data_IF_315601737331
#
_entry.id   IF_315601737331
#
_cell.length_a   1.000
_cell.length_b   1.000
_cell.length_c   1.000
_cell.angle_alpha   90.00
_cell.angle_beta   90.00
_cell.angle_gamma   90.00
#
_symmetry.space_group_name_H-M   'P 1'
#
loop_
_entity.id
_entity.type
_entity.pdbx_description
1 polymer ?
#
# COMPACT_ATOMS: atom_id res chain seq x y z
N UNK A 1 -15.59 14.69 -2.07
CA UNK A 1 -14.73 15.65 -2.01
C UNK A 1 -13.69 15.34 -2.85
N UNK A 2 -13.15 16.30 -3.70
CA UNK A 2 -12.04 16.01 -4.80
C UNK A 2 -11.23 17.19 -4.41
N UNK A 3 -9.52 16.29 -4.72
CA UNK A 3 -8.36 16.90 -3.95
C UNK A 3 -7.50 17.52 -5.27
N UNK A 4 -7.07 18.28 -4.40
CA UNK A 4 -6.38 20.06 -5.56
C UNK A 4 -5.07 19.03 -6.25
N UNK A 5 -4.09 17.80 -5.64
CA UNK A 5 -3.62 17.62 -6.02
C UNK A 5 -3.62 15.77 -5.07
N UNK A 6 -2.94 14.93 -6.30
CA UNK A 6 -2.38 13.37 -5.35
C UNK A 6 -1.11 13.58 -5.66
N UNK A 7 -0.73 12.52 -4.53
CA UNK A 7 1.17 12.38 -4.07
C UNK A 7 0.87 11.10 -3.94
N UNK A 8 1.89 10.55 -3.94
CA UNK A 8 2.10 9.11 -4.50
C UNK A 8 4.01 8.63 -3.88
N UNK A 9 3.73 7.93 -2.73
CA UNK A 9 5.32 7.26 -1.90
C UNK A 9 5.08 5.99 -1.38
N UNK A 10 6.52 5.72 -1.67
CA UNK A 10 6.82 3.71 -1.24
C UNK A 10 6.58 3.95 0.61
N UNK A 11 7.28 3.09 0.93
CA UNK A 11 7.37 2.63 2.01
C UNK A 11 8.30 3.25 3.30
N UNK A 12 7.27 3.89 3.73
CA UNK A 12 8.18 4.74 5.37
C UNK A 12 8.26 3.95 6.65
N UNK A 13 7.89 2.52 6.67
CA UNK A 13 8.21 2.27 7.74
C UNK A 13 8.62 3.17 9.27
N UNK A 14 7.53 3.16 9.65
CA UNK A 14 7.48 4.30 11.12
C UNK A 14 8.17 5.41 10.95
N UNK A 15 9.14 5.91 9.70
CA UNK A 15 10.22 6.96 9.60
C UNK A 15 9.21 8.01 8.59
N UNK A 16 8.89 8.90 9.17
CA UNK A 16 7.97 10.10 8.81
C UNK A 16 8.72 11.21 8.93
N UNK A 17 9.80 11.39 8.87
CA UNK A 17 10.97 12.59 8.78
C UNK A 17 10.94 13.24 7.32
N UNK A 18 11.07 11.96 6.68
CA UNK A 18 11.15 12.65 5.21
C UNK A 18 9.78 13.18 4.16
N UNK A 19 8.97 12.34 5.00
CA UNK A 19 7.46 13.15 4.08
C UNK A 19 6.97 14.11 5.21
N UNK A 20 7.52 14.93 5.97
CA UNK A 20 7.11 15.99 6.88
C UNK A 20 8.51 17.11 6.02
N UNK A 21 9.10 16.72 5.49
CA UNK A 21 9.95 17.54 4.41
C UNK A 21 9.36 17.36 3.43
N UNK A 22 9.38 16.60 2.50
CA UNK A 22 8.99 16.40 1.24
C UNK A 22 7.15 17.45 1.56
N UNK A 23 6.25 17.34 2.12
CA UNK A 23 4.94 18.28 2.38
C UNK A 23 5.46 19.41 2.69
N UNK A 24 6.81 20.18 3.41
CA UNK A 24 7.20 21.28 3.14
C UNK A 24 7.28 21.65 1.74
N UNK A 25 8.52 21.28 0.99
CA UNK A 25 9.07 21.32 -0.07
C UNK A 25 8.03 21.11 -1.36
N UNK A 26 7.25 20.75 -1.25
CA UNK A 26 6.25 20.49 -1.84
C UNK A 26 5.18 21.07 -2.11
N UNK A 27 5.20 22.13 -1.07
CA UNK A 27 3.41 23.16 0.02
C UNK A 27 2.60 22.11 -0.19
N UNK A 28 2.50 21.18 0.28
CA UNK A 28 1.31 19.92 0.05
C UNK A 28 0.34 20.60 1.13
N UNK A 29 -1.18 20.79 1.63
CA UNK A 29 -2.18 21.12 1.82
C UNK A 29 -3.60 20.02 2.57
N UNK A 30 -3.63 20.70 3.23
CA UNK A 30 -5.28 19.46 3.92
C UNK A 30 -6.07 19.47 2.42
N UNK A 31 -5.91 20.11 1.12
CA UNK A 31 -6.72 19.84 0.03
C UNK A 31 -6.16 18.99 -1.15
N UNK A 32 -5.27 18.47 -0.37
CA UNK A 32 -4.17 17.22 -1.08
C UNK A 32 -4.57 15.71 -0.97
N UNK A 33 -4.07 15.09 -1.63
CA UNK A 33 -4.07 13.42 -0.97
C UNK A 33 -2.50 12.93 -1.14
N UNK A 34 -2.04 12.43 -0.02
CA UNK A 34 -0.88 11.47 -0.22
C UNK A 34 -1.21 9.56 0.12
N UNK A 35 -0.86 9.08 -0.70
CA UNK A 35 -0.73 8.04 -1.19
C UNK A 35 0.49 7.21 -0.55
N UNK A 36 0.11 6.04 0.34
CA UNK A 36 1.23 5.54 0.65
C UNK A 36 1.16 4.42 0.37
N UNK A 37 2.27 3.18 -0.32
CA UNK A 37 1.90 2.22 -0.69
C UNK A 37 2.28 0.70 -0.34
N UNK A 38 1.97 0.58 0.79
CA UNK A 38 2.37 -0.37 2.05
C UNK A 38 3.55 0.73 2.99
N UNK A 39 3.36 -0.43 4.05
CA UNK A 39 4.79 -0.49 4.75
C UNK A 39 4.61 0.66 5.67
N UNK A 40 3.74 1.31 5.82
CA UNK A 40 3.32 2.23 7.03
C UNK A 40 4.09 2.41 8.35
N UNK A 41 3.87 1.28 8.67
CA UNK A 41 4.06 1.09 9.64
C UNK A 41 3.10 1.46 11.10
N UNK A 42 2.25 1.80 11.10
CA UNK A 42 1.18 2.15 12.50
C UNK A 42 0.41 1.93 12.93
N UNK A 43 0.06 0.45 12.26
CA UNK A 43 -0.69 -1.22 12.98
C UNK A 43 0.64 -1.80 12.84
N UNK A 44 1.90 -1.88 13.70
CA UNK A 44 2.31 -2.98 14.25
C UNK A 44 2.41 -3.52 15.43
N UNK A 45 2.76 -3.06 16.35
CA UNK A 45 2.81 -3.09 17.80
C UNK A 45 1.74 -3.80 18.46
N UNK A 46 0.45 -3.27 17.82
CA UNK A 46 -0.83 -3.22 18.67
C UNK A 46 -1.00 -2.29 20.41
N UNK A 47 0.06 -1.28 20.45
CA UNK A 47 0.10 -0.80 21.60
C UNK A 47 0.34 0.86 21.53
N UNK A 48 0.63 1.69 22.64
CA UNK A 48 1.00 2.87 22.34
C UNK A 48 1.73 3.01 21.13
N UNK A 49 2.81 2.71 20.84
CA UNK A 49 3.78 3.05 20.00
C UNK A 49 3.17 3.01 18.61
N UNK A 50 2.16 2.84 18.29
CA UNK A 50 1.41 2.35 17.00
C UNK A 50 0.50 4.17 17.13
N UNK A 51 0.37 4.60 18.54
CA UNK A 51 -0.64 5.62 18.62
C UNK A 51 -0.04 6.95 18.04
N UNK A 52 1.33 6.86 18.77
CA UNK A 52 2.56 8.06 18.76
C UNK A 52 2.99 8.35 17.17
N UNK A 53 3.22 6.98 16.45
CA UNK A 53 3.13 6.82 14.74
C UNK A 53 2.16 7.54 14.13
N UNK A 54 1.06 6.83 14.31
CA UNK A 54 -0.12 7.74 14.05
C UNK A 54 -0.67 9.17 14.11
N UNK A 55 -0.20 9.79 15.47
CA UNK A 55 -0.36 10.57 15.86
C UNK A 55 1.24 11.69 15.12
N UNK A 56 2.13 11.43 14.88
CA UNK A 56 3.02 11.99 13.81
C UNK A 56 2.54 11.74 12.57
N UNK A 57 1.92 10.82 11.97
CA UNK A 57 1.73 10.79 10.59
C UNK A 57 0.54 11.71 10.30
N UNK A 58 -0.63 11.35 11.37
CA UNK A 58 -1.66 12.79 11.33
C UNK A 58 -1.27 14.36 11.22
N UNK A 59 -0.37 14.50 11.26
CA UNK A 59 0.39 15.79 11.56
C UNK A 59 0.51 16.28 10.22
N UNK A 60 0.80 15.33 9.07
CA UNK A 60 0.25 15.45 8.15
C UNK A 60 -0.55 16.43 7.05
N UNK A 61 -0.37 17.98 6.48
CA UNK A 61 -1.61 18.72 6.42
C UNK A 61 -2.25 17.39 5.24
N UNK A 62 -1.96 16.76 4.24
CA UNK A 62 -2.79 16.07 3.20
C UNK A 62 -3.51 14.88 3.70
N UNK A 63 -4.73 14.78 3.10
CA UNK A 63 -5.60 13.49 3.79
C UNK A 63 -4.44 11.70 3.32
N UNK A 64 -3.94 10.94 4.49
CA UNK A 64 -3.19 9.98 4.24
C UNK A 64 -3.78 8.74 3.62
N UNK A 65 -4.03 8.42 2.25
CA UNK A 65 -4.30 7.05 1.91
C UNK A 65 -3.40 5.92 2.43
N UNK A 66 -3.50 4.98 3.12
CA UNK A 66 -2.45 3.83 3.25
C UNK A 66 -3.31 2.42 3.01
N UNK A 67 -2.07 2.34 1.96
CA UNK A 67 -1.83 0.57 1.39
C UNK A 67 -1.45 -0.40 2.49
N UNK A 68 -2.11 -1.42 2.77
CA UNK A 68 -1.72 -2.11 3.42
C UNK A 68 -0.26 -2.90 2.89
N UNK A 69 0.64 -3.36 3.46
CA UNK A 69 2.19 -3.56 3.28
C UNK A 69 2.22 -5.15 4.05
N UNK A 70 3.22 -5.43 3.91
CA UNK A 70 3.91 -6.95 4.52
C UNK A 70 4.14 -7.01 6.04
N UNK A 71 4.53 -5.15 6.25
CA UNK A 71 5.08 -4.96 7.82
C UNK A 71 4.22 -4.48 8.61
N UNK A 72 3.10 -5.07 8.81
CA UNK A 72 1.84 -3.92 9.53
C UNK A 72 0.12 -5.10 9.65
N UNK A 73 -0.34 -5.00 10.13
CA UNK A 73 -1.73 -5.48 10.36
C UNK A 73 -2.50 -4.66 9.91
N UNK A 74 -3.74 -5.55 8.82
CA UNK A 74 -4.58 -4.80 8.28
C UNK A 74 -5.67 -4.83 9.10
N UNK A 75 -5.97 -3.03 8.85
CA UNK A 75 -7.46 -3.21 9.41
C UNK A 75 -8.60 -4.11 10.21
N UNK A 76 -8.01 -4.94 9.29
CA UNK A 76 -9.31 -6.08 9.67
C UNK A 76 -8.89 -7.30 10.27
N UNK A 77 -7.79 -7.53 10.43
CA UNK A 77 -7.06 -8.25 11.41
C UNK A 77 -7.44 -8.02 12.85
N UNK A 78 -8.28 -9.66 13.26
CA UNK A 78 -8.59 -10.04 14.59
C UNK A 78 -8.49 -9.26 15.87
N UNK A 79 -7.15 -8.90 15.85
CA UNK A 79 -6.91 -8.60 16.99
C UNK A 79 -6.69 -6.93 17.15
N UNK A 80 -7.19 -6.13 16.05
CA UNK A 80 -6.48 -4.50 15.83
C UNK A 80 -8.41 -4.21 15.02
N UNK A 81 -9.12 -4.88 14.71
CA UNK A 81 -10.27 -4.75 14.07
C UNK A 81 -11.62 -3.59 14.30
N UNK A 82 -11.46 -4.07 15.65
CA UNK A 82 -12.32 -3.11 17.03
C UNK A 82 -11.95 -1.42 16.80
N UNK A 83 -10.62 -1.36 16.56
CA UNK A 83 -10.15 0.61 16.53
C UNK A 83 -11.07 0.87 15.18
N UNK A 84 -11.30 0.39 14.21
CA UNK A 84 -11.07 1.10 12.91
C UNK A 84 -13.22 0.27 12.61
N UNK A 85 -13.57 1.48 12.05
CA UNK A 85 -14.86 1.81 11.30
C UNK A 85 -14.77 1.82 9.80
N UNK A 86 -15.68 0.72 8.98
CA UNK A 86 -15.91 0.61 7.57
C UNK A 86 -16.83 1.61 7.44
N UNK A 87 -15.70 2.71 5.95
CA UNK A 87 -16.47 3.60 5.88
C UNK A 87 -16.91 3.62 4.20
N UNK A 88 -17.58 4.56 3.66
CA UNK A 88 -17.46 4.46 2.50
C UNK A 88 -16.62 6.08 1.68
N UNK A 89 -15.48 5.60 1.17
CA UNK A 89 -14.64 6.26 0.96
C UNK A 89 -14.62 7.02 -1.13
N UNK A 90 -14.97 7.97 -1.56
CA UNK A 90 -14.56 7.60 -3.22
C UNK A 90 -15.24 6.44 -3.52
N UNK A 91 -16.58 6.17 -3.47
CA UNK A 91 -17.21 5.04 -4.23
C UNK A 91 -16.59 3.56 -3.51
N UNK A 92 -15.46 2.98 -3.04
CA UNK A 92 -14.94 2.19 -2.60
C UNK A 92 -15.42 1.86 -0.87
N UNK A 93 -15.08 0.87 -0.24
CA UNK A 93 -14.68 0.83 1.26
C UNK A 93 -13.14 0.89 1.74
N UNK A 94 -13.16 1.68 2.91
CA UNK A 94 -12.39 1.91 3.17
C UNK A 94 -11.84 1.95 4.94
N UNK A 95 -11.21 2.21 5.84
CA UNK A 95 -11.28 1.72 7.26
C UNK A 95 -10.87 3.06 7.76
N UNK A 96 -11.24 3.80 8.83
CA UNK A 96 -10.88 4.80 9.79
C UNK A 96 -10.75 4.26 10.99
N UNK A 97 -9.75 4.67 11.72
CA UNK A 97 -10.02 4.95 13.20
C UNK A 97 -10.01 6.13 13.77
N UNK A 98 -11.30 6.64 14.23
CA UNK A 98 -12.10 8.14 14.63
C UNK A 98 -11.14 8.72 15.19
N UNK A 99 -9.95 8.05 16.00
CA UNK A 99 -9.27 9.06 16.31
C UNK A 99 -8.40 9.74 15.64
N UNK A 100 -8.22 9.03 14.36
CA UNK A 100 -6.72 9.44 13.50
C UNK A 100 -8.27 9.99 11.75
N UNK A 101 -9.31 10.68 12.13
CA UNK A 101 -9.78 11.06 11.04
C UNK A 101 -9.47 11.02 8.88
N UNK A 102 -7.61 11.43 9.11
CA UNK A 102 -7.56 11.93 8.13
C UNK A 102 -6.58 10.73 7.59
N UNK A 103 -6.37 9.51 8.20
CA UNK A 103 -5.63 8.31 7.65
C UNK A 103 -6.56 7.26 7.33
N UNK A 104 -6.35 7.15 5.92
CA UNK A 104 -7.72 6.52 5.52
C UNK A 104 -6.37 4.92 4.74
N UNK A 105 -7.20 3.73 5.41
CA UNK A 105 -6.86 2.38 5.27
C UNK A 105 -7.73 1.94 4.14
N UNK A 106 -6.93 1.77 2.78
CA UNK A 106 -7.39 0.88 2.06
C UNK A 106 -8.38 -0.13 1.81
N UNK A 107 -9.04 -0.64 1.88
CA UNK A 107 -9.19 -2.27 1.61
C UNK A 107 -9.36 -2.49 0.29
N UNK A 108 -8.47 -4.01 0.12
CA UNK A 108 -7.65 -4.45 -0.81
C UNK A 108 -8.56 -5.09 -1.45
N UNK A 109 -8.53 -5.21 -3.19
CA UNK A 109 -9.44 -5.15 -4.46
C UNK A 109 -10.33 -4.08 -4.44
N UNK A 110 -10.56 -2.48 -3.52
CA UNK A 110 -11.53 -1.76 -4.05
C UNK A 110 -11.39 -0.64 -5.28
N UNK A 111 -11.97 -0.56 -5.57
CA UNK A 111 -11.85 0.87 -6.69
C UNK A 111 -12.37 2.33 -6.32
N UNK A 112 -11.38 3.10 -5.94
CA UNK A 112 -11.84 4.40 -5.62
C UNK A 112 -12.13 5.38 -6.69
N UNK A 113 -13.22 5.96 -6.86
CA UNK A 113 -13.30 7.15 -7.82
C UNK A 113 -12.54 8.85 -7.25
N UNK A 114 -11.26 9.00 -7.36
CA UNK A 114 -10.55 9.87 -6.86
C UNK A 114 -10.53 11.36 -8.66
N UNK A 115 -10.97 12.45 -7.90
CA UNK A 115 -11.30 13.59 -9.19
C UNK A 115 -11.07 13.09 -10.58
N UNK A 116 -12.40 12.33 -11.05
CA UNK A 116 -12.37 11.52 -11.91
C UNK A 116 -12.08 10.19 -12.48
N UNK A 117 -10.99 9.42 -11.54
CA UNK A 117 -10.14 8.82 -12.01
C UNK A 117 -10.49 7.59 -11.20
N UNK A 118 -9.97 6.43 -11.81
CA UNK A 118 -10.54 5.08 -11.08
C UNK A 118 -8.81 4.45 -10.67
N UNK A 119 -8.84 4.39 -9.41
CA UNK A 119 -7.35 4.11 -8.79
C UNK A 119 -8.10 2.28 -7.94
N UNK A 120 -7.23 1.36 -8.67
CA UNK A 120 -7.57 0.04 -8.47
C UNK A 120 -6.48 0.00 -6.89
N UNK A 121 -6.72 -1.00 -5.74
CA UNK A 121 -5.37 -0.61 -4.73
C UNK A 121 -5.72 -2.40 -4.66
N UNK A 122 -4.58 -2.76 -4.27
CA UNK A 122 -4.55 -4.15 -4.03
C UNK A 122 -2.85 -4.16 -2.92
N UNK A 123 -2.53 -4.40 -1.98
CA UNK A 123 -1.92 -4.41 -0.83
C UNK A 123 -1.18 -5.92 -0.40
N UNK A 124 -0.30 -5.55 0.13
CA UNK A 124 0.44 -7.71 0.30
C UNK A 124 1.50 -7.57 -0.32
N UNK A 125 2.93 -8.15 0.57
CA UNK A 125 3.38 -9.08 0.46
C UNK A 125 4.24 -10.23 0.66
N UNK A 126 4.80 -10.97 0.64
CA UNK A 126 5.90 -12.17 1.27
C UNK A 126 6.74 -11.32 2.02
N UNK A 127 6.64 -11.59 3.06
CA UNK A 127 8.54 -11.33 3.79
C UNK A 127 9.58 -12.30 3.84
N UNK A 128 10.40 -12.03 2.73
CA UNK A 128 11.59 -13.10 2.89
C UNK A 128 12.28 -12.92 4.20
N UNK A 129 12.26 -11.50 5.34
CA UNK A 129 13.23 -11.49 6.25
C UNK A 129 11.98 -12.31 7.58
N UNK A 130 11.20 -12.98 6.80
CA UNK A 130 10.63 -13.35 8.30
C UNK A 130 10.97 -14.21 10.23
N UNK A 131 12.05 -15.08 8.61
CA UNK A 131 12.53 -15.96 9.74
C UNK A 131 13.46 -14.71 11.15
N UNK A 132 14.26 -13.96 10.37
CA UNK A 132 15.13 -12.66 11.13
C UNK A 132 14.32 -11.85 12.04
N UNK A 133 13.08 -11.62 11.46
CA UNK A 133 11.93 -11.14 11.83
C UNK A 133 11.61 -11.41 13.53
N UNK A 134 11.69 -13.15 13.23
CA UNK A 134 11.24 -14.03 14.65
C UNK A 134 12.19 -13.96 15.40
N UNK A 135 13.60 -14.40 15.05
CA UNK A 135 14.49 -14.05 15.61
C UNK A 135 14.84 -13.13 16.20
N UNK A 136 14.82 -12.05 16.12
CA UNK A 136 14.81 -10.45 16.78
C UNK A 136 13.61 -10.01 17.60
N UNK A 137 12.29 -10.76 17.81
CA UNK A 137 11.22 -10.84 18.18
C UNK A 137 10.34 -9.53 17.77
N UNK A 138 10.44 -9.32 16.21
CA UNK A 138 9.73 -8.64 15.57
C UNK A 138 8.54 -9.16 15.35
N UNK A 139 7.33 -8.50 15.16
CA UNK A 139 6.04 -9.16 14.59
C UNK A 139 5.92 -9.89 13.42
N UNK A 140 5.24 -11.37 13.46
CA UNK A 140 4.77 -11.88 12.14
C UNK A 140 3.38 -11.53 11.97
N UNK A 141 3.01 -11.34 10.37
CA UNK A 141 1.51 -11.19 9.77
C UNK A 141 1.09 -11.98 9.16
N UNK A 142 0.28 -13.14 10.29
CA UNK A 142 -0.13 -14.24 8.72
C UNK A 142 -0.69 -14.03 7.98
N UNK A 143 -1.69 -13.23 7.54
CA UNK A 143 -2.53 -11.77 6.64
C UNK A 143 -1.46 -10.85 5.92
N UNK A 144 -0.30 -10.89 6.04
CA UNK A 144 0.94 -10.09 5.25
C UNK A 144 0.58 -10.38 3.49
N UNK A 145 0.08 -11.27 2.95
CA UNK A 145 -0.67 -11.63 1.51
C UNK A 145 -1.76 -11.91 1.33
N UNK A 146 -2.48 -11.61 0.72
CA UNK A 146 -3.78 -12.04 0.09
C UNK A 146 -3.90 -13.23 0.06
N UNK A 147 -4.83 -13.97 0.73
CA UNK A 147 -5.25 -15.28 0.73
C UNK A 147 -5.94 -15.31 -0.98
N UNK A 148 -5.74 -17.35 -1.09
CA UNK A 148 -6.35 -17.15 -2.68
C UNK A 148 -7.48 -16.80 -2.77
N UNK A 149 -8.75 -16.79 -1.60
CA UNK A 149 -10.23 -16.38 -1.48
C UNK A 149 -10.01 -14.73 -1.98
N UNK A 150 -9.37 -14.11 -0.99
CA UNK A 150 -9.22 -12.72 -1.50
C UNK A 150 -8.80 -12.23 -3.14
N UNK A 151 -8.04 -13.11 -3.49
CA UNK A 151 -7.11 -13.04 -4.98
C UNK A 151 -8.62 -13.28 -5.75
N UNK A 152 -9.22 -14.28 -4.90
CA UNK A 152 -10.39 -14.88 -6.31
C UNK A 152 -11.65 -13.72 -6.22
N UNK A 153 -11.80 -13.11 -5.14
CA UNK A 153 -12.63 -12.16 -5.37
C UNK A 153 -12.19 -10.18 -6.29
N UNK A 154 -11.02 -10.15 -5.43
CA UNK A 154 -10.25 -9.51 -6.47
C UNK A 154 -10.53 -9.42 -7.90
N UNK A 155 -10.47 -10.75 -8.63
CA UNK A 155 -10.49 -11.10 -10.04
C UNK A 155 -12.16 -10.37 -10.41
N UNK A 156 -13.19 -11.41 -9.57
CA UNK A 156 -14.60 -11.18 -9.75
C UNK A 156 -14.60 -9.07 -9.99
N UNK A 157 -14.55 -8.78 -9.02
CA UNK A 157 -14.28 -7.23 -8.72
C UNK A 157 -13.73 -6.17 -10.27
N UNK A 158 -12.63 -6.99 -10.39
CA UNK A 158 -11.75 -6.41 -11.95
C UNK A 158 -12.76 -6.87 -12.99
N UNK A 159 -13.50 -8.10 -13.24
CA UNK A 159 -13.69 -8.75 -14.31
C UNK A 159 -15.10 -7.97 -14.72
N UNK A 160 -16.19 -7.92 -13.39
CA UNK A 160 -17.02 -6.87 -13.30
C UNK A 160 -16.58 -5.84 -14.06
N UNK A 161 -15.52 -4.84 -13.34
CA UNK A 161 -15.01 -3.63 -13.56
C UNK A 161 -14.58 -3.38 -15.17
N UNK A 162 -14.65 -4.55 -16.28
CA UNK A 162 -13.84 -4.58 -17.44
C UNK A 162 -12.45 -4.78 -17.52
N UNK A 163 -12.08 -4.79 -16.56
CA UNK A 163 -9.94 -4.67 -16.78
C UNK A 163 -9.25 -3.49 -17.08
N UNK A 164 -10.51 -2.24 -16.43
CA UNK A 164 -10.12 -1.01 -16.42
C UNK A 164 -9.76 0.28 -15.99
N UNK A 165 -8.57 0.43 -15.42
CA UNK A 165 -8.46 1.17 -14.28
C UNK A 165 -7.34 2.61 -14.83
N UNK A 166 -7.72 3.79 -14.43
CA UNK A 166 -6.95 4.66 -14.60
C UNK A 166 -5.31 4.63 -13.90
N UNK A 167 -5.47 4.46 -12.94
CA UNK A 167 -4.13 3.70 -12.15
C UNK A 167 -4.31 2.24 -11.17
N UNK A 168 -3.54 1.93 -11.14
CA UNK A 168 -2.88 0.86 -10.10
C UNK A 168 -2.44 0.91 -9.22
N UNK A 169 -2.44 0.77 -8.06
CA UNK A 169 -1.83 0.61 -6.92
C UNK A 169 -1.47 -0.13 -5.70
N UNK A 170 -0.14 -0.65 -5.41
CA UNK A 170 -0.08 -2.04 -5.02
C UNK A 170 0.54 -1.81 -4.27
N UNK A 171 1.44 -2.89 -3.54
CA UNK A 171 2.73 -2.91 -2.20
C UNK A 171 3.73 -3.41 -3.34
N UNK A 172 3.45 -4.87 -3.47
CA UNK A 172 4.32 -5.06 -4.49
C UNK A 172 3.64 -4.88 -5.75
N UNK A 173 4.98 -5.75 -6.91
CA UNK A 173 4.50 -5.75 -8.11
C UNK A 173 4.53 -7.11 -9.12
N UNK A 174 3.99 -6.60 -10.60
CA UNK A 174 4.23 -8.43 -11.35
C UNK A 174 5.83 -8.79 -11.22
N UNK A 175 5.37 -9.94 -11.45
CA UNK A 175 6.33 -10.59 -11.49
C UNK A 175 7.37 -10.58 -12.39
N UNK A 176 6.88 -10.39 -13.60
CA UNK A 176 7.99 -10.33 -14.75
C UNK A 176 8.92 -8.82 -14.34
N UNK A 177 8.22 -8.17 -13.67
CA UNK A 177 9.05 -6.55 -13.24
C UNK A 177 9.69 -6.77 -12.47
N UNK A 178 9.83 -7.43 -11.19
CA UNK A 178 10.54 -7.51 -10.26
C UNK A 178 12.03 -7.03 -10.34
N UNK A 179 12.84 -5.86 -9.29
CA UNK A 179 13.49 -5.49 -9.30
C UNK A 179 14.89 -6.75 -9.01
N UNK A 180 15.32 -7.92 -10.43
CA UNK A 180 16.10 -9.15 -10.04
C UNK A 180 17.75 -8.29 -9.63
N UNK A 181 18.03 -7.11 -9.50
CA UNK A 181 18.96 -6.40 -9.38
C UNK A 181 19.17 -5.97 -7.90
N UNK A 182 18.38 -6.32 -6.92
CA UNK A 182 18.29 -6.21 -5.25
C UNK A 182 18.01 -7.75 -4.72
N UNK A 183 18.03 -8.49 -5.73
CA UNK A 183 18.61 -9.87 -5.14
C UNK A 183 19.52 -10.53 -4.88
N UNK A 184 19.65 -10.82 -3.48
CA UNK A 184 21.00 -11.02 -3.06
C UNK A 184 20.95 -12.32 -3.21
N UNK A 185 22.84 -12.28 -4.36
CA UNK A 185 23.55 -13.26 -4.49
C UNK A 185 23.30 -14.51 -3.78
N UNK A 186 23.56 -15.73 -4.10
CA UNK A 186 23.56 -16.85 -3.12
C UNK A 186 22.27 -17.40 -2.06
N UNK A 187 21.43 -16.45 -1.87
CA UNK A 187 19.96 -16.49 -1.30
C UNK A 187 19.40 -17.38 -2.26
N UNK A 188 18.74 -18.67 -1.99
CA UNK A 188 18.10 -19.23 -2.69
C UNK A 188 16.93 -18.81 -3.03
N UNK A 189 16.45 -18.49 -3.92
CA UNK A 189 14.70 -18.28 -4.08
C UNK A 189 13.72 -19.31 -4.21
N UNK A 190 13.81 -20.51 -4.50
CA UNK A 190 12.82 -21.62 -4.18
C UNK A 190 12.02 -21.42 -3.27
N UNK A 191 12.25 -20.99 -1.53
CA UNK A 191 11.40 -21.08 -0.95
C UNK A 191 10.49 -19.46 -0.51
N UNK A 192 11.26 -18.30 -1.49
CA UNK A 192 9.91 -17.46 -1.50
C UNK A 192 8.73 -17.56 -2.23
N UNK A 193 7.90 -17.33 -1.71
CA UNK A 193 6.56 -17.64 -2.12
C UNK A 193 5.84 -16.26 -3.20
N UNK A 194 6.23 -16.09 -4.55
CA UNK A 194 5.46 -15.13 -5.16
C UNK A 194 4.20 -15.06 -5.79
N UNK A 195 3.03 -15.92 -4.99
CA UNK A 195 1.89 -15.76 -5.20
C UNK A 195 1.40 -14.48 -5.30
N UNK A 196 1.66 -13.36 -4.85
CA UNK A 196 0.88 -11.99 -4.62
C UNK A 196 1.95 -11.10 -6.07
N UNK A 197 3.18 -11.82 -6.71
CA UNK A 197 3.49 -11.20 -7.83
C UNK A 197 3.03 -11.97 -9.07
N UNK A 198 2.71 -13.71 -9.17
CA UNK A 198 2.19 -13.98 -9.87
C UNK A 198 0.19 -13.65 -10.40
N UNK A 199 -0.12 -13.40 -8.97
CA UNK A 199 -1.55 -12.38 -9.40
C UNK A 199 -1.63 -11.34 -9.80
N UNK A 200 -0.41 -10.15 -9.67
CA UNK A 200 -0.12 -9.29 -9.95
C UNK A 200 0.27 -9.04 -11.64
N UNK A 201 0.70 -10.55 -11.80
CA UNK A 201 1.42 -10.25 -13.15
C UNK A 201 -0.25 -11.10 -14.04
N UNK A 202 -0.74 -11.74 -13.62
CA UNK A 202 -2.22 -11.90 -14.20
C UNK A 202 -2.67 -10.79 -14.23
N UNK A 203 -2.94 -9.66 -13.59
CA UNK A 203 -3.51 -8.65 -13.53
C UNK A 203 -3.01 -7.47 -14.63
N UNK A 204 -1.54 -7.62 -14.60
CA UNK A 204 -0.96 -6.70 -15.83
C UNK A 204 -0.87 -7.08 -17.24
N UNK A 205 -1.54 -8.54 -17.36
CA UNK A 205 -1.98 -9.51 -18.29
C UNK A 205 -3.40 -9.01 -19.23
N UNK A 206 -3.91 -8.96 -18.13
CA UNK A 206 -5.27 -8.62 -18.50
C UNK A 206 -5.64 -7.15 -18.34
N UNK A 207 -5.72 -5.99 -17.81
CA UNK A 207 -5.60 -5.00 -17.66
C UNK A 207 -5.52 -3.78 -18.47
N UNK A 208 -6.37 -2.89 -18.88
CA UNK A 208 -5.88 -1.64 -19.46
C UNK A 208 -5.89 -0.29 -18.28
N UNK A 209 -4.69 -0.27 -18.06
CA UNK A 209 -4.78 1.05 -17.08
C UNK A 209 -3.24 2.11 -17.64
N UNK A 210 -3.80 3.35 -17.23
CA UNK A 210 -2.48 3.77 -17.25
C UNK A 210 -1.25 4.56 -16.97
N UNK A 211 -1.21 4.47 -15.31
CA UNK A 211 -0.49 4.03 -14.76
C UNK A 211 -0.49 2.89 -13.59
N UNK A 212 0.49 2.59 -13.34
CA UNK A 212 0.99 1.54 -11.71
C UNK A 212 1.77 2.30 -10.49
N UNK A 213 1.57 2.24 -9.55
CA UNK A 213 2.95 2.53 -8.60
C UNK A 213 2.96 1.41 -7.39
N UNK A 214 4.01 0.95 -7.25
CA UNK A 214 4.55 0.34 -6.30
C UNK A 214 5.44 0.47 -5.31
N UNK A 215 5.70 -0.31 -3.97
CA UNK A 215 6.71 0.24 -3.11
C UNK A 215 7.20 -0.97 -3.04
N UNK A 216 7.42 -1.84 -1.83
CA UNK A 216 8.41 -3.34 -0.91
C UNK A 216 9.59 -2.86 -1.54
N UNK A 217 9.78 -2.93 -2.64
CA UNK A 217 11.52 -3.50 -3.24
C UNK A 217 12.18 -2.22 -3.22
N UNK A 218 11.71 -1.20 -2.36
CA UNK A 218 12.89 -0.03 -1.75
C UNK A 218 13.87 0.38 -3.20
N UNK A 219 13.37 0.61 -4.03
CA UNK A 219 14.04 1.14 -5.24
C UNK A 219 13.34 2.32 -6.11
N UNK A 220 13.68 3.38 -6.79
CA UNK A 220 12.97 4.01 -7.79
C UNK A 220 13.55 3.88 -8.87
N UNK A 221 12.25 3.13 -9.69
CA UNK A 221 12.53 2.67 -11.26
C UNK A 221 11.44 2.96 -11.97
N UNK A 222 11.63 2.65 -12.86
CA UNK A 222 10.45 2.78 -13.69
C UNK A 222 10.63 1.84 -15.03
N UNK A 223 9.30 0.73 -15.35
CA UNK A 223 9.56 -0.21 -15.89
C UNK A 223 7.97 -0.04 -17.09
N UNK A 224 8.04 0.44 -18.48
CA UNK A 224 7.13 1.42 -18.73
C UNK A 224 6.25 2.07 -18.09
N UNK A 225 5.09 1.47 -17.76
CA UNK A 225 4.06 2.09 -17.45
C UNK A 225 3.50 1.75 -15.81
N UNK A 226 4.91 1.21 -15.16
CA UNK A 226 5.37 0.45 -13.65
C UNK A 226 6.04 1.67 -12.85
N UNK A 227 5.96 2.08 -11.90
CA UNK A 227 6.60 3.27 -11.19
C UNK A 227 6.77 2.46 -9.62
N UNK A 228 8.28 2.48 -9.36
CA UNK A 228 8.26 1.37 -7.86
C UNK A 228 8.66 2.79 -7.50
N UNK A 229 8.27 3.34 -6.53
CA UNK A 229 8.73 4.19 -5.33
C UNK A 229 8.95 3.56 -3.38
N UNK A 230 9.94 4.12 -2.92
CA UNK A 230 11.01 3.92 -1.82
C UNK A 230 10.27 5.71 -1.45
N UNK A 231 11.46 6.23 -1.23
CA UNK A 231 11.59 7.69 -0.59
C UNK A 231 11.19 8.82 -1.23
N UNK A 232 10.85 8.82 -2.77
CA UNK A 232 10.60 9.30 -3.38
C UNK A 232 8.88 10.04 -3.02
N UNK A 233 8.56 11.01 -2.89
CA UNK A 233 7.35 11.08 -3.43
C UNK A 233 7.01 12.12 -4.21
N UNK A 234 6.13 11.52 -5.49
CA UNK A 234 5.68 11.71 -6.86
C UNK A 234 4.19 12.87 -6.91
N UNK A 235 4.39 13.68 -7.74
CA UNK A 235 2.84 13.87 -8.23
C UNK A 235 2.36 13.35 -9.11
N UNK A 236 0.96 13.08 -9.07
CA UNK A 236 0.40 12.48 -10.42
C UNK A 236 -0.78 13.17 -11.01
#
# INVERSE_FOLDING_TARGET
>A
MEYRRIFVTGDPHEEFSHLHEKQKMMHMTGEDLLVILGDVGVNCYNDERDIRLKEDLSRLAPTVLCLHGNHERRPTSPDIRWKYEAVSWHGGRAFVESRFPSLIFAEDGERYRINGRTFRVIGGAYSIDDYFRTLKGHPFYPDEQLSPDERAEIRKKMERDGWREDVILTHTCPYSVRPLEKFVPGIQQEGVDTSMEDFLEEILQKASFNQWFCGHWHVEKTVGKIRFLSHDVVLL
#
